data_IF_478898111417
#
_entry.id   IF_478898111417
#
_cell.length_a   1.000
_cell.length_b   1.000
_cell.length_c   1.000
_cell.angle_alpha   90.00
_cell.angle_beta   90.00
_cell.angle_gamma   90.00
#
_symmetry.space_group_name_H-M   'P 1'
#
loop_
_entity.id
_entity.type
_entity.pdbx_description
1 polymer ?
#
# COMPACT_ATOMS: atom_id res chain seq x y z
N UNK A 1 5.07 0.66 -27.21
CA UNK A 1 4.99 -0.07 -25.47
C UNK A 1 5.16 1.25 -24.20
N UNK A 2 4.61 1.10 -23.35
CA UNK A 2 4.70 1.49 -22.46
C UNK A 2 5.94 1.96 -21.57
N UNK A 3 5.89 3.19 -20.89
CA UNK A 3 7.37 3.57 -20.37
C UNK A 3 7.02 3.67 -18.69
N UNK A 4 6.33 3.33 -18.77
CA UNK A 4 5.53 3.57 -17.26
C UNK A 4 5.27 2.01 -16.42
N UNK A 5 5.64 1.78 -15.31
CA UNK A 5 5.66 0.78 -14.66
C UNK A 5 5.03 0.69 -12.79
N UNK A 6 4.56 0.20 -12.81
CA UNK A 6 4.37 0.15 -11.16
C UNK A 6 3.74 -1.38 -10.52
N UNK A 7 4.54 -1.48 -9.61
CA UNK A 7 4.42 -2.57 -8.43
C UNK A 7 3.20 -2.41 -7.54
N UNK A 8 2.61 -3.18 -7.03
CA UNK A 8 1.41 -3.15 -6.60
C UNK A 8 1.17 -4.62 -6.12
N UNK A 9 1.17 -4.23 -4.26
CA UNK A 9 1.19 -5.13 -3.13
C UNK A 9 -0.37 -5.25 -2.86
N UNK A 10 -1.08 -6.56 -2.71
CA UNK A 10 -2.62 -7.14 -2.73
C UNK A 10 -3.52 -6.81 -3.55
N UNK A 11 -2.49 -7.23 -4.75
CA UNK A 11 -3.75 -7.41 -6.14
C UNK A 11 -4.83 -8.55 -6.50
N UNK A 12 -4.76 -9.30 -5.44
CA UNK A 12 -6.05 -10.64 -5.47
C UNK A 12 -7.27 -10.14 -5.01
N UNK A 13 -7.67 -8.75 -4.99
CA UNK A 13 -8.63 -8.43 -3.87
C UNK A 13 -8.72 -6.91 -4.04
N UNK A 14 -10.34 -6.22 -3.58
CA UNK A 14 -10.20 -5.02 -3.07
C UNK A 14 -9.66 -4.08 -3.93
N UNK A 15 -8.94 -3.20 -3.32
CA UNK A 15 -8.33 -1.63 -3.73
C UNK A 15 -7.06 -2.01 -4.63
N UNK A 16 -6.60 -3.13 -4.39
CA UNK A 16 -5.06 -3.43 -5.04
C UNK A 16 -5.52 -3.91 -6.44
N UNK A 17 -6.73 -5.19 -6.27
CA UNK A 17 -7.17 -5.34 -7.62
C UNK A 17 -7.91 -4.43 -8.79
N UNK A 18 -8.10 -3.43 -8.08
CA UNK A 18 -9.25 -2.34 -8.91
C UNK A 18 -8.20 -1.04 -9.53
N UNK A 19 -6.85 -1.14 -8.65
CA UNK A 19 -5.66 -0.40 -8.91
C UNK A 19 -4.66 -1.28 -10.21
N UNK A 20 -4.75 -2.29 -9.82
CA UNK A 20 -4.02 -3.02 -11.13
C UNK A 20 -4.78 -2.93 -12.44
N UNK A 21 -6.28 -3.30 -12.03
CA UNK A 21 -6.82 -3.11 -13.44
C UNK A 21 -6.49 -1.51 -14.54
N UNK A 22 -6.88 -0.66 -13.03
CA UNK A 22 -6.98 0.77 -13.69
C UNK A 22 -5.69 1.04 -14.77
N UNK A 23 -4.99 0.75 -14.16
CA UNK A 23 -3.34 1.18 -14.39
C UNK A 23 -2.86 -0.03 -15.67
N UNK A 24 -3.24 -0.82 -16.08
CA UNK A 24 -3.18 -1.66 -17.51
C UNK A 24 -3.78 -1.18 -18.42
N UNK A 25 -5.15 -0.51 -18.19
CA UNK A 25 -6.39 -0.23 -18.90
C UNK A 25 -5.73 1.22 -19.17
N UNK A 26 -4.82 1.99 -18.57
CA UNK A 26 -4.37 2.93 -19.05
C UNK A 26 -2.63 3.33 -19.40
N UNK A 27 -2.42 1.80 -19.88
CA UNK A 27 -1.45 1.49 -20.38
C UNK A 27 -0.19 1.24 -19.75
N UNK A 28 0.24 1.28 -18.46
CA UNK A 28 0.96 0.86 -17.41
C UNK A 28 1.45 -0.56 -17.76
N UNK A 29 2.72 -0.83 -17.60
CA UNK A 29 3.23 -2.21 -16.76
C UNK A 29 2.52 -2.27 -14.94
N UNK A 30 2.36 -3.92 -14.87
CA UNK A 30 2.13 -3.95 -13.38
C UNK A 30 2.29 -5.29 -13.06
N UNK A 31 3.62 -4.78 -11.80
CA UNK A 31 3.75 -6.35 -11.42
C UNK A 31 2.96 -6.26 -9.77
N UNK A 32 1.74 -7.23 -10.14
CA UNK A 32 1.47 -7.72 -9.05
C UNK A 32 1.93 -8.31 -7.76
N UNK A 33 1.67 -8.00 -6.49
CA UNK A 33 2.62 -8.93 -5.35
C UNK A 33 0.99 -9.40 -4.36
N UNK A 34 0.45 -10.62 -4.54
CA UNK A 34 0.31 -11.58 -3.57
C UNK A 34 0.23 -12.76 -2.95
N UNK A 35 -0.50 -12.91 -1.88
CA UNK A 35 -0.47 -14.92 -1.41
C UNK A 35 -1.09 -15.52 -2.21
N UNK A 36 -1.96 -15.11 -3.08
CA UNK A 36 -2.64 -15.75 -3.86
C UNK A 36 -2.53 -15.38 -5.21
N UNK A 37 -2.87 -16.48 -5.93
CA UNK A 37 -2.76 -16.32 -7.76
C UNK A 37 -3.79 -15.39 -8.35
N UNK A 38 -3.58 -14.63 -9.39
CA UNK A 38 -4.71 -13.55 -9.54
C UNK A 38 -4.42 -14.29 -11.06
N UNK A 39 -6.09 -14.30 -11.68
CA UNK A 39 -5.95 -14.62 -13.09
C UNK A 39 -6.49 -13.70 -13.63
N UNK A 40 -5.50 -12.67 -14.15
CA UNK A 40 -5.79 -11.45 -15.05
C UNK A 40 -4.83 -11.51 -15.91
N UNK A 41 -5.71 -11.76 -17.53
CA UNK A 41 -4.97 -11.84 -18.53
C UNK A 41 -4.97 -10.45 -19.31
N UNK A 42 -3.12 -10.58 -18.79
CA UNK A 42 -3.28 -9.36 -20.20
C UNK A 42 -1.83 -9.08 -19.62
N UNK A 43 -0.98 -8.61 -21.31
CA UNK A 43 0.05 -8.91 -22.08
C UNK A 43 1.36 -7.92 -20.56
N UNK A 44 0.67 -6.69 -20.02
CA UNK A 44 1.56 -5.61 -19.23
C UNK A 44 1.81 -6.57 -17.95
N UNK A 45 0.66 -7.49 -17.79
CA UNK A 45 0.78 -7.67 -15.98
C UNK A 45 1.40 -9.06 -15.89
N UNK A 46 2.46 -8.90 -15.05
CA UNK A 46 2.94 -10.04 -14.52
C UNK A 46 2.76 -10.26 -12.70
N UNK A 47 2.10 -11.30 -12.58
CA UNK A 47 2.21 -11.99 -10.99
C UNK A 47 3.06 -12.46 -10.52
N UNK A 48 2.89 -12.22 -9.08
CA UNK A 48 4.20 -12.79 -8.22
C UNK A 48 3.62 -13.03 -6.88
N UNK A 49 4.02 -14.31 -6.55
CA UNK A 49 3.18 -15.06 -5.33
C UNK A 49 4.15 -14.65 -4.35
N UNK A 50 3.45 -13.82 -3.12
CA UNK A 50 4.77 -13.31 -2.49
C UNK A 50 3.14 -13.54 -0.54
N UNK A 51 3.98 -13.75 0.44
CA UNK A 51 3.63 -13.71 1.16
C UNK A 51 4.91 -12.18 2.52
N UNK A 52 3.75 -11.31 2.54
CA UNK A 52 4.93 -10.30 2.55
C UNK A 52 4.90 -9.96 4.42
N UNK A 53 4.77 -11.33 5.27
CA UNK A 53 4.94 -11.36 6.45
C UNK A 53 5.99 -12.35 6.08
N UNK A 54 6.37 -12.96 5.39
CA UNK A 54 7.93 -13.58 5.13
C UNK A 54 8.94 -12.57 4.51
N UNK A 55 9.52 -11.99 5.60
CA UNK A 55 10.45 -10.69 5.39
C UNK A 55 11.73 -11.18 4.51
N UNK A 56 11.95 -12.61 4.58
CA UNK A 56 13.44 -12.90 3.71
C UNK A 56 12.72 -13.14 2.13
N UNK A 57 11.53 -13.87 2.56
CA UNK A 57 11.14 -13.79 0.61
C UNK A 57 10.66 -12.79 -0.19
N UNK A 58 10.69 -11.37 0.89
CA UNK A 58 10.35 -9.78 0.38
C UNK A 58 11.42 -9.37 -0.18
N UNK A 59 12.70 -9.74 0.37
CA UNK A 59 13.58 -9.30 0.60
C UNK A 59 14.57 -9.91 -0.99
N UNK A 60 14.38 -11.15 -0.68
CA UNK A 60 14.44 -12.46 -1.79
C UNK A 60 14.00 -11.53 -2.69
N UNK A 61 12.49 -11.56 -3.10
CA UNK A 61 12.29 -11.45 -4.26
C UNK A 61 12.32 -9.62 -5.15
N UNK A 62 12.56 -8.58 -3.69
CA UNK A 62 13.29 -7.27 -4.68
C UNK A 62 14.45 -7.36 -5.03
N UNK A 63 14.90 -8.26 -4.52
CA UNK A 63 16.82 -7.92 -4.96
C UNK A 63 16.54 -8.74 -6.62
N UNK A 64 16.27 -10.35 -6.44
CA UNK A 64 16.06 -11.03 -7.86
C UNK A 64 15.32 -10.70 -8.86
N UNK A 65 14.32 -10.27 -8.58
CA UNK A 65 13.26 -9.73 -9.54
C UNK A 65 12.73 -8.07 -9.84
N UNK A 66 12.18 -7.50 -8.71
CA UNK A 66 11.89 -6.08 -8.62
C UNK A 66 12.88 -5.25 -9.04
N UNK A 67 14.69 -5.31 -8.31
CA UNK A 67 15.78 -4.32 -8.84
C UNK A 67 15.77 -4.80 -9.88
N UNK A 68 15.67 -5.97 -10.41
CA UNK A 68 15.74 -5.95 -12.56
C UNK A 68 14.72 -4.61 -13.38
N UNK A 69 13.77 -5.48 -12.69
CA UNK A 69 12.23 -4.52 -13.52
C UNK A 69 12.87 -3.50 -13.11
N UNK A 70 13.09 -2.75 -11.67
CA UNK A 70 12.82 -1.15 -11.74
C UNK A 70 13.85 -0.54 -12.67
N UNK A 71 15.01 -1.08 -11.90
CA UNK A 71 16.33 -0.56 -13.61
C UNK A 71 16.31 -0.99 -14.76
N UNK A 72 14.85 -1.10 -15.30
CA UNK A 72 14.90 -1.52 -17.10
C UNK A 72 14.86 -0.15 -18.08
N UNK A 73 16.17 0.49 -18.21
CA UNK A 73 16.53 1.85 -19.21
C UNK A 73 14.73 2.50 -19.50
N UNK A 74 13.76 0.97 -19.98
CA UNK A 74 12.80 1.92 -20.62
C UNK A 74 11.85 2.78 -19.83
N UNK A 75 11.77 2.47 -18.76
CA UNK A 75 10.70 3.34 -18.05
C UNK A 75 11.45 4.65 -18.13
N UNK A 76 10.06 5.51 -18.05
CA UNK A 76 10.46 6.96 -17.54
C UNK A 76 9.82 7.43 -16.43
N UNK A 77 9.15 5.90 -16.07
CA UNK A 77 7.97 6.47 -14.50
C UNK A 77 7.93 4.74 -13.86
N UNK A 78 8.36 4.95 -12.51
CA UNK A 78 8.08 3.76 -11.81
C UNK A 78 7.40 4.14 -10.58
N UNK A 79 6.39 3.00 -10.47
CA UNK A 79 5.81 3.35 -8.77
C UNK A 79 5.57 2.48 -7.99
N UNK A 80 5.73 2.24 -6.84
CA UNK A 80 5.21 1.25 -5.85
C UNK A 80 3.54 1.99 -5.08
N UNK A 81 2.69 0.74 -4.87
CA UNK A 81 1.57 0.89 -4.52
C UNK A 81 1.48 0.21 -3.46
N UNK A 82 2.20 0.90 -1.91
CA UNK A 82 1.93 -0.65 -0.88
C UNK A 82 0.30 -0.29 0.20
N UNK A 83 -0.36 -2.26 -0.70
CA UNK A 83 -1.40 -1.73 -0.65
C UNK A 83 -2.28 -2.51 0.28
N UNK A 84 -1.25 -3.75 0.21
CA UNK A 84 -1.82 -4.89 0.78
C UNK A 84 -1.64 -4.75 2.67
N UNK A 85 -2.39 -5.13 3.12
CA UNK A 85 -2.32 -4.83 4.72
C UNK A 85 -3.75 -5.93 5.12
N UNK A 86 -3.47 -6.53 6.75
CA UNK A 86 -4.07 -6.92 7.86
C UNK A 86 -5.34 -6.14 8.14
N UNK A 87 -6.27 -6.17 9.02
CA UNK A 87 -6.98 -5.58 9.53
C UNK A 87 -6.63 -6.12 10.71
N UNK A 88 -7.10 -5.56 11.96
CA UNK A 88 -6.44 -5.23 13.34
C UNK A 88 -6.84 -6.57 13.95
N UNK A 89 -6.59 -7.22 15.04
CA UNK A 89 -7.30 -8.16 15.90
C UNK A 89 -8.94 -8.29 16.46
N UNK A 90 -9.50 -6.88 16.41
CA UNK A 90 -10.52 -6.69 16.91
C UNK A 90 -10.73 -6.78 18.43
N UNK A 91 -9.15 -7.04 19.28
CA UNK A 91 -9.08 -6.91 20.61
C UNK A 91 -8.92 -6.16 21.38
N UNK A 92 -9.11 -5.76 22.64
CA UNK A 92 -8.37 -5.01 23.23
C UNK A 92 -7.15 -4.66 23.52
N UNK A 93 -6.05 -3.70 23.64
CA UNK A 93 -4.70 -4.15 23.88
C UNK A 93 -4.03 -4.89 24.94
N UNK A 94 -4.81 -4.77 26.14
CA UNK A 94 -4.93 -5.69 27.10
C UNK A 94 -4.79 -7.19 26.75
N UNK A 95 -5.45 -8.14 25.70
CA UNK A 95 -5.74 -9.19 25.00
C UNK A 95 -4.87 -9.40 23.78
N UNK A 96 -3.68 -8.32 23.31
CA UNK A 96 -2.80 -8.96 22.65
C UNK A 96 -1.70 -9.60 22.46
N UNK A 97 -1.44 -10.52 21.83
CA UNK A 97 -1.03 -11.64 20.95
C UNK A 97 0.15 -11.21 20.47
N UNK A 98 1.47 -11.05 21.37
CA UNK A 98 2.82 -10.13 20.89
C UNK A 98 3.14 -11.51 19.23
N UNK A 99 3.01 -12.30 19.35
CA UNK A 99 3.15 -12.62 17.68
C UNK A 99 1.86 -12.73 16.78
N UNK A 100 1.08 -12.62 16.72
CA UNK A 100 -0.25 -11.86 16.29
C UNK A 100 0.20 -10.41 15.81
N UNK A 101 0.22 -9.72 16.91
CA UNK A 101 1.37 -8.17 16.58
C UNK A 101 2.47 -7.79 16.02
N UNK A 102 3.17 -9.12 16.28
CA UNK A 102 4.20 -9.16 15.08
C UNK A 102 4.35 -9.32 13.83
N UNK A 103 3.71 -10.14 13.24
CA UNK A 103 3.04 -10.70 12.25
C UNK A 103 1.94 -9.83 11.31
N UNK A 104 1.55 -8.86 11.98
CA UNK A 104 0.86 -7.76 11.67
C UNK A 104 1.59 -6.30 11.21
N UNK A 105 2.65 -6.54 12.44
CA UNK A 105 3.55 -5.00 11.51
C UNK A 105 4.44 -5.68 10.87
N UNK A 106 4.85 -6.96 10.51
CA UNK A 106 5.43 -7.07 9.47
C UNK A 106 4.65 -7.00 8.08
N UNK A 107 3.55 -7.86 7.68
CA UNK A 107 3.28 -7.23 6.65
C UNK A 107 2.32 -5.84 6.65
N UNK A 108 2.10 -4.74 7.74
CA UNK A 108 1.36 -3.56 7.22
C UNK A 108 2.70 -2.79 7.27
N UNK A 109 3.82 -2.88 8.00
CA UNK A 109 4.89 -1.99 8.36
C UNK A 109 6.05 -2.25 7.76
N UNK A 110 6.75 -3.22 8.41
CA UNK A 110 8.03 -4.02 8.00
C UNK A 110 8.35 -3.61 6.66
N UNK A 111 7.30 -4.46 6.01
CA UNK A 111 7.52 -4.91 4.64
C UNK A 111 7.31 -3.67 3.64
N UNK A 112 5.78 -3.09 3.69
CA UNK A 112 6.04 -2.23 3.34
C UNK A 112 7.27 -1.26 2.98
N UNK A 113 7.66 -0.88 4.31
CA UNK A 113 9.20 0.13 4.32
C UNK A 113 10.26 -0.20 3.98
N UNK A 114 10.51 -1.43 4.10
CA UNK A 114 11.96 -2.32 3.28
C UNK A 114 11.21 -1.92 1.32
N UNK A 115 10.24 -2.14 1.26
CA UNK A 115 10.42 -2.03 0.01
C UNK A 115 10.05 -0.44 -0.69
N UNK A 116 9.59 0.69 -0.19
CA UNK A 116 9.68 1.96 -0.16
C UNK A 116 11.03 2.12 -0.03
N UNK A 117 12.26 1.78 1.09
CA UNK A 117 13.63 1.74 0.49
C UNK A 117 14.32 1.12 -0.33
N UNK A 118 14.02 -0.03 -0.41
CA UNK A 118 14.51 -0.87 -1.58
C UNK A 118 14.63 0.07 -3.13
N UNK A 119 12.95 1.09 -3.23
CA UNK A 119 12.35 1.46 -4.36
C UNK A 119 13.21 2.25 -4.89
N UNK A 120 13.22 3.52 -3.77
CA UNK A 120 13.70 4.86 -3.54
C UNK A 120 15.70 4.52 -4.03
N UNK A 121 16.14 3.68 -3.73
CA UNK A 121 17.74 3.73 -4.10
C UNK A 121 17.87 2.40 -5.28
N UNK A 122 16.91 1.74 -5.58
CA UNK A 122 16.85 1.19 -6.68
C UNK A 122 16.25 1.81 -8.03
N UNK A 123 15.73 2.52 -8.41
CA UNK A 123 14.82 3.14 -9.66
C UNK A 123 15.77 4.12 -9.72
N UNK A 124 16.25 4.57 -11.21
CA UNK A 124 17.39 5.19 -11.55
C UNK A 124 17.04 6.41 -11.48
N UNK A 125 18.26 7.58 -10.90
CA UNK A 125 18.06 8.76 -10.55
C UNK A 125 17.05 9.65 -11.91
N UNK A 126 16.96 9.69 -13.01
CA UNK A 126 16.48 10.02 -14.04
C UNK A 126 15.01 9.64 -14.19
N UNK A 127 14.67 8.26 -14.09
CA UNK A 127 13.49 7.77 -13.60
C UNK A 127 12.32 8.78 -12.49
N UNK A 128 11.09 9.23 -13.19
CA UNK A 128 10.01 10.02 -12.04
C UNK A 128 9.79 8.69 -11.05
N UNK A 129 9.35 8.40 -9.96
CA UNK A 129 9.83 7.91 -8.92
C UNK A 129 8.30 8.31 -8.17
N UNK A 130 7.05 7.66 -8.16
CA UNK A 130 5.86 7.43 -6.84
C UNK A 130 5.74 6.25 -6.26
N UNK A 131 5.88 6.52 -5.04
CA UNK A 131 5.50 5.79 -4.03
C UNK A 131 3.98 5.89 -3.23
N UNK A 132 2.94 5.16 -3.20
CA UNK A 132 1.99 5.33 -2.45
C UNK A 132 1.66 4.09 -1.52
N UNK A 133 1.33 4.78 -0.17
CA UNK A 133 1.33 4.11 1.01
C UNK A 133 -0.41 4.05 1.35
N UNK A 134 -1.14 3.10 1.04
CA UNK A 134 -2.84 2.94 1.44
C UNK A 134 -2.63 2.82 2.70
N UNK A 135 -3.24 4.21 3.92
CA UNK A 135 -2.80 4.33 4.62
C UNK A 135 -4.46 4.06 5.38
N UNK A 136 -5.20 5.14 6.77
CA UNK A 136 -6.11 4.93 7.20
C UNK A 136 -6.55 5.99 7.77
N UNK A 137 -7.81 6.43 8.51
CA UNK A 137 -7.63 7.21 9.40
C UNK A 137 -7.10 7.10 11.00
N UNK A 138 -7.12 5.61 11.27
CA UNK A 138 -6.49 4.63 12.27
C UNK A 138 -4.80 5.22 12.06
N UNK A 139 -4.26 6.14 11.11
CA UNK A 139 -3.16 6.45 11.29
C UNK A 139 -2.74 7.56 12.00
N UNK A 140 -3.60 8.44 12.30
CA UNK A 140 -4.06 9.81 12.72
C UNK A 140 -4.85 9.31 14.53
N UNK A 141 -6.00 8.17 14.85
CA UNK A 141 -6.21 8.45 15.84
C UNK A 141 -6.30 6.61 16.16
N UNK A 142 -6.49 6.47 17.98
CA UNK A 142 -6.58 5.41 18.29
C UNK A 142 -8.22 4.96 18.09
N UNK A 143 -8.46 3.43 17.86
CA UNK A 143 -9.86 2.87 17.39
C UNK A 143 -9.79 2.18 18.26
N UNK A 144 -10.61 2.11 19.33
CA UNK A 144 -10.81 0.67 20.48
C UNK A 144 -11.21 -0.92 19.74
N UNK A 145 -10.48 -1.33 19.95
CA UNK A 145 -10.47 -3.37 19.35
C UNK A 145 -9.17 -2.78 17.89
N UNK A 146 -8.50 -1.76 17.70
CA UNK A 146 -7.85 -2.00 16.39
C UNK A 146 -6.49 -1.38 17.14
N UNK A 147 -6.03 -1.24 18.59
CA UNK A 147 -4.80 -0.67 18.81
C UNK A 147 -3.18 -1.16 18.55
N UNK A 148 -3.50 -2.42 17.81
CA UNK A 148 -2.06 -3.38 16.59
C UNK A 148 -2.32 -2.19 15.54
N UNK A 149 -3.29 -2.47 14.69
CA UNK A 149 -3.17 -1.87 13.34
C UNK A 149 -3.11 -0.05 13.55
N UNK A 150 -3.74 0.55 14.29
CA UNK A 150 -3.19 1.92 14.60
C UNK A 150 -2.39 2.14 15.01
N UNK A 151 -1.34 1.24 15.33
CA UNK A 151 0.28 1.61 15.48
C UNK A 151 0.85 0.82 14.20
N UNK A 152 0.68 0.07 13.47
CA UNK A 152 1.16 -0.27 12.17
C UNK A 152 0.43 0.71 10.76
N UNK A 153 -0.32 1.51 11.09
CA UNK A 153 -0.65 2.50 9.93
C UNK A 153 0.49 3.78 10.15
N UNK A 154 0.22 4.39 11.75
CA UNK A 154 0.60 5.61 12.26
C UNK A 154 2.56 5.05 11.67
N UNK A 155 2.87 4.12 11.99
CA UNK A 155 4.58 3.76 11.46
C UNK A 155 4.22 4.15 10.17
N UNK A 156 3.73 2.99 9.49
CA UNK A 156 3.79 3.63 7.78
C UNK A 156 3.85 5.07 7.26
N UNK A 157 3.06 5.34 8.09
CA UNK A 157 2.69 6.97 7.45
C UNK A 157 3.78 7.73 7.65
N UNK A 158 4.72 7.52 9.34
CA UNK A 158 5.67 8.43 9.99
C UNK A 158 6.88 7.91 8.85
N UNK A 159 7.21 6.18 8.68
CA UNK A 159 8.00 6.30 7.40
C UNK A 159 8.20 6.57 6.17
N UNK A 160 6.91 6.97 5.51
CA UNK A 160 6.70 7.82 4.18
C UNK A 160 6.86 9.13 4.12
N UNK A 161 6.78 9.74 5.80
CA UNK A 161 6.96 11.43 5.61
C UNK A 161 8.65 11.11 5.66
N UNK A 162 9.51 10.07 6.57
CA UNK A 162 10.99 10.44 7.03
C UNK A 162 11.82 10.08 5.09
N UNK A 163 10.92 9.17 4.44
CA UNK A 163 11.40 8.85 3.44
C UNK A 163 11.01 10.51 2.44
N UNK A 164 10.48 10.77 2.30
CA UNK A 164 10.21 11.75 1.35
C UNK A 164 11.09 13.47 1.86
N UNK A 165 11.38 13.44 2.95
CA UNK A 165 12.24 14.29 3.89
C UNK A 165 13.81 13.88 3.27
N UNK A 166 14.17 12.56 3.24
CA UNK A 166 15.45 12.09 3.17
C UNK A 166 15.70 12.31 1.32
N UNK A 167 14.47 11.86 0.45
CA UNK A 167 15.05 12.29 -0.94
C UNK A 167 14.97 13.77 -1.30
N UNK A 168 14.47 14.92 -0.34
CA UNK A 168 14.56 15.98 -0.68
C UNK A 168 16.44 16.81 -0.23
N UNK A 169 16.84 15.61 0.64
CA UNK A 169 18.33 15.85 1.57
C UNK A 169 19.63 15.84 0.31
N UNK A 170 20.55 17.12 0.88
CA UNK A 170 21.62 16.66 -0.51
C UNK A 170 22.79 15.99 0.16
N UNK A 171 22.56 15.47 1.48
CA UNK A 171 23.33 14.85 1.74
C UNK A 171 23.08 12.92 1.21
N UNK A 172 21.80 13.05 1.25
CA UNK A 172 21.63 11.51 0.75
C UNK A 172 22.43 10.67 -0.35
N UNK A 173 22.77 9.46 -0.16
CA UNK A 173 23.50 8.53 -1.32
C UNK A 173 22.88 9.03 -2.57
N UNK A 174 23.60 9.28 -3.35
CA UNK A 174 22.90 9.61 -5.12
C UNK A 174 22.25 10.99 -5.17
N UNK A 175 22.42 12.18 -3.77
CA UNK A 175 21.94 13.18 -3.74
C UNK A 175 20.58 13.39 -4.04
N UNK A 176 20.23 14.78 -3.92
CA UNK A 176 18.23 15.40 -4.21
C UNK A 176 17.48 14.21 -5.05
N UNK A 177 16.73 14.41 -4.77
CA UNK A 177 15.37 13.50 -5.93
C UNK A 177 14.58 14.44 -6.40
N UNK A 178 14.46 15.32 -7.02
CA UNK A 178 13.25 16.04 -7.50
C UNK A 178 12.30 15.85 -8.18
N UNK A 179 11.89 14.58 -8.74
CA UNK A 179 11.38 13.70 -9.29
C UNK A 179 10.87 12.58 -8.60
N UNK A 180 10.56 12.88 -7.56
CA UNK A 180 10.05 12.02 -6.61
C UNK A 180 9.43 12.36 -5.94
N UNK A 181 8.19 11.61 -5.23
CA UNK A 181 6.99 11.88 -4.46
C UNK A 181 6.66 10.47 -3.63
N UNK A 182 6.24 10.86 -2.57
CA UNK A 182 5.40 9.81 -1.45
C UNK A 182 4.02 10.37 -1.17
N UNK A 183 3.18 9.36 -1.34
CA UNK A 183 1.79 9.70 -0.97
C UNK A 183 1.60 8.81 0.76
N UNK A 184 0.80 9.25 1.53
CA UNK A 184 0.01 8.54 2.04
C UNK A 184 -1.37 8.73 1.85
N UNK A 185 -2.26 7.46 1.40
CA UNK A 185 -3.60 8.11 0.96
C UNK A 185 -4.33 7.33 2.29
N UNK A 186 -5.53 7.76 2.21
CA UNK A 186 -6.79 7.20 3.14
C UNK A 186 -7.92 6.95 2.07
N UNK A 187 -8.29 5.88 1.68
CA UNK A 187 -9.30 5.56 1.35
C UNK A 187 -11.11 5.73 1.67
N UNK A 188 -11.00 5.64 2.81
CA UNK A 188 -12.28 5.86 3.47
C UNK A 188 -12.43 4.44 4.17
N UNK A 189 -14.08 3.80 3.97
CA UNK A 189 -14.67 2.72 4.50
C UNK A 189 -14.79 1.75 3.13
N UNK A 190 -14.39 1.09 2.48
CA UNK A 190 -14.19 0.64 1.33
C UNK A 190 -14.13 -1.27 1.50
N UNK A 191 -15.59 -1.43 0.63
CA UNK A 191 -16.17 -2.47 0.85
C UNK A 191 -15.53 -3.71 0.18
N UNK A 192 -14.71 -4.52 1.19
CA UNK A 192 -13.28 -5.12 0.46
C UNK A 192 -13.41 -6.57 1.31
N UNK A 193 -12.77 -7.26 1.05
CA UNK A 193 -12.81 -8.58 1.90
C UNK A 193 -12.16 -8.94 3.59
N UNK A 194 -11.31 -7.70 3.90
CA UNK A 194 -11.06 -6.98 4.66
C UNK A 194 -12.01 -6.53 5.96
N UNK A 195 -12.97 -5.54 5.00
CA UNK A 195 -14.01 -5.27 5.50
C UNK A 195 -15.32 -6.18 5.84
N UNK A 196 -15.25 -6.98 5.21
CA UNK A 196 -16.14 -8.16 5.07
C UNK A 196 -16.04 -9.38 6.69
N UNK A 197 -14.38 -9.27 6.79
CA UNK A 197 -14.11 -9.95 7.98
C UNK A 197 -14.11 -8.89 9.32
N UNK A 198 -13.74 -7.85 9.30
CA UNK A 198 -14.03 -6.98 10.35
C UNK A 198 -15.60 -7.16 10.78
N UNK A 199 -16.61 -7.45 10.05
CA UNK A 199 -18.19 -7.32 10.11
C UNK A 199 -18.67 -8.76 10.84
N UNK A 200 -17.80 -10.23 10.21
CA UNK A 200 -18.29 -11.04 10.47
C UNK A 200 -17.90 -11.80 11.92
N UNK A 201 -17.42 -11.24 12.78
CA UNK A 201 -17.05 -11.40 14.25
C UNK A 201 -18.58 -11.31 15.35
N UNK A 202 -18.94 -12.16 16.41
CA UNK A 202 -20.03 -12.32 17.15
C UNK A 202 -19.68 -11.17 17.82
N UNK A 203 -21.04 -10.63 18.17
CA UNK A 203 -21.15 -9.27 18.82
C UNK A 203 -20.32 -9.74 20.55
N UNK A 204 -20.59 -10.89 21.10
CA UNK A 204 -19.93 -11.72 21.83
C UNK A 204 -18.31 -11.46 21.86
N UNK A 205 -18.19 -12.02 20.91
CA UNK A 205 -16.57 -12.75 20.76
C UNK A 205 -15.54 -10.62 20.49
N UNK A 206 -16.54 -9.93 19.66
CA UNK A 206 -15.88 -8.68 19.25
C UNK A 206 -16.65 -7.47 19.36
N UNK A 207 -16.71 -7.07 20.65
CA UNK A 207 -17.95 -5.83 20.74
C UNK A 207 -17.40 -4.49 20.20
N UNK A 208 -16.23 -4.34 19.40
CA UNK A 208 -15.28 -3.26 18.52
C UNK A 208 -16.10 -3.47 16.94
N UNK A 209 -16.68 -4.51 16.44
CA UNK A 209 -17.29 -5.02 15.48
C UNK A 209 -18.22 -4.35 14.90
N UNK A 210 -19.25 -3.29 16.02
CA UNK A 210 -20.01 -2.83 15.63
C UNK A 210 -20.47 -2.17 14.72
N UNK A 211 -19.18 -0.84 15.01
CA UNK A 211 -18.86 0.53 13.67
C UNK A 211 -18.99 -0.01 12.41
N UNK A 212 -18.62 -1.38 12.10
CA UNK A 212 -18.20 -1.82 10.59
C UNK A 212 -19.55 -2.53 10.18
N UNK A 213 -20.67 -3.38 11.01
CA UNK A 213 -21.78 -3.58 11.15
C UNK A 213 -22.80 -2.55 10.21
N UNK A 214 -22.84 -1.71 10.99
CA UNK A 214 -23.38 -0.03 11.05
C UNK A 214 -22.97 1.03 9.50
N UNK A 215 -21.65 1.01 9.46
CA UNK A 215 -21.15 0.96 7.85
C UNK A 215 -21.74 0.59 7.02
N UNK A 216 -21.86 -0.88 6.98
CA UNK A 216 -22.60 -1.43 6.11
C UNK A 216 -24.21 -1.27 6.03
N UNK A 217 -24.83 -1.11 7.06
CA UNK A 217 -26.27 -0.99 7.01
C UNK A 217 -26.46 0.34 6.71
N UNK A 218 -25.72 1.69 7.07
CA UNK A 218 -25.81 2.84 6.55
C UNK A 218 -25.60 2.92 4.99
N UNK A 219 -25.03 1.92 4.59
CA UNK A 219 -24.57 2.29 2.82
C UNK A 219 -23.61 3.15 2.68
N UNK A 220 -22.76 3.00 3.57
CA UNK A 220 -21.47 4.15 3.60
C UNK A 220 -19.90 3.23 3.34
N UNK A 221 -20.19 2.51 2.62
CA UNK A 221 -19.49 1.78 1.98
C UNK A 221 -18.86 1.55 0.39
N UNK A 222 -17.53 2.37 0.31
CA UNK A 222 -17.58 2.79 -1.14
C UNK A 222 -16.69 1.79 -2.20
N UNK A 223 -16.84 1.93 -3.21
CA UNK A 223 -16.45 0.63 -4.29
C UNK A 223 -15.23 0.91 -4.08
N UNK A 224 -14.15 -0.21 -4.34
CA UNK A 224 -13.15 -0.34 -4.95
C UNK A 224 -12.59 0.55 -5.80
N UNK A 225 -13.22 0.32 -6.71
CA UNK A 225 -13.05 1.12 -8.15
C UNK A 225 -13.63 2.37 -8.01
N UNK A 226 -14.01 3.15 -7.45
CA UNK A 226 -14.44 4.63 -6.84
C UNK A 226 -13.28 5.42 -5.85
N UNK A 227 -13.00 4.93 -5.14
CA UNK A 227 -11.46 5.64 -4.32
C UNK A 227 -10.12 5.49 -5.26
N UNK A 228 -10.01 4.60 -5.82
CA UNK A 228 -8.65 4.33 -6.38
C UNK A 228 -8.19 5.82 -7.82
N UNK A 229 -9.26 6.48 -7.99
CA UNK A 229 -9.02 8.00 -8.91
C UNK A 229 -7.80 8.83 -8.37
N UNK A 230 -8.14 9.33 -7.03
CA UNK A 230 -7.21 9.86 -6.60
C UNK A 230 -5.41 9.52 -6.19
N UNK A 231 -5.01 8.25 -6.13
CA UNK A 231 -3.59 7.37 -6.34
C UNK A 231 -3.30 7.29 -7.69
N UNK A 232 -4.43 7.05 -8.82
CA UNK A 232 -4.16 7.00 -9.93
C UNK A 232 -3.63 8.50 -10.86
N UNK A 233 -4.21 9.28 -10.34
CA UNK A 233 -3.88 11.18 -10.91
C UNK A 233 -2.72 11.20 -10.15
N UNK A 234 -2.22 10.85 -9.11
CA UNK A 234 -0.78 10.80 -8.18
C UNK A 234 0.36 10.23 -9.15
N UNK A 235 -0.01 9.05 -9.67
CA UNK A 235 0.95 8.20 -9.87
C UNK A 235 1.15 8.42 -11.73
N UNK A 236 -0.11 9.30 -12.35
CA UNK A 236 0.44 9.20 -13.23
C UNK A 236 1.03 10.72 -13.81
N UNK A 237 0.68 11.81 -12.50
CA UNK A 237 0.93 13.01 -12.53
C UNK A 237 2.16 13.74 -12.60
N UNK A 238 2.45 14.78 -12.35
CA UNK A 238 3.26 15.20 -12.06
C UNK A 238 2.93 15.84 -10.42
N UNK A 239 4.17 16.05 -9.58
CA UNK A 239 3.67 16.46 -8.07
C UNK A 239 4.53 17.62 -7.67
N UNK A 240 4.14 18.76 -7.38
CA UNK A 240 4.80 19.80 -6.53
C UNK A 240 5.51 19.52 -4.90
N UNK A 241 5.01 18.61 -4.35
CA UNK A 241 5.48 17.95 -3.17
C UNK A 241 5.90 17.06 -3.21
N UNK A 242 7.30 16.57 -2.47
CA UNK A 242 7.57 15.33 -2.29
C UNK A 242 6.53 14.60 -1.45
N UNK A 243 6.35 15.29 -0.51
CA UNK A 243 5.41 14.26 0.72
C UNK A 243 3.82 14.87 0.13
N UNK A 244 2.67 13.72 0.04
CA UNK A 244 1.64 14.11 -0.03
C UNK A 244 0.48 13.08 0.99
N UNK A 245 -0.48 13.93 1.58
CA UNK A 245 -1.45 13.47 1.90
C UNK A 245 -2.84 13.89 1.23
N UNK A 246 -3.55 12.44 1.24
CA UNK A 246 -4.68 12.43 0.27
C UNK A 246 -5.74 11.43 1.23
N UNK A 247 -7.17 11.87 1.16
CA UNK A 247 -8.35 11.50 1.78
C UNK A 247 -8.83 11.43 0.96
N UNK A 248 -9.97 10.29 0.43
CA UNK A 248 -11.06 9.95 -0.30
C UNK A 248 -12.28 10.73 -0.01
N UNK A 249 -12.85 11.06 -1.22
CA UNK A 249 -13.97 12.93 -0.55
C UNK A 249 -13.21 14.13 0.34
N UNK A 250 -12.14 14.21 0.28
CA UNK A 250 -11.26 15.17 1.24
C UNK A 250 -11.18 16.11 0.30
#
# INVERSE_FOLDING_TARGET
MTDRVAVVTGTSSGIGAAMARRLLDEGWAVAGLSRREVDLEHSEYQHMVLDLGNLHAVQTLAEKRLGALMRDPRWGRVALVNNAALGGSHKGIEDTDPEELAWLLAVNTVAPVYLMGFTARTVPPKTVLRIVNVSSGAAHRGFPGLGDYCASKAALRLAGMALAEELQSEGRAGGRRDNAAVMSYEPGVVDTPMQTKARSGDAEDSPWSQPFRDFKQQGLLEKPEDVIEPVFEFLSGDSDSVWVESRFGG
#
